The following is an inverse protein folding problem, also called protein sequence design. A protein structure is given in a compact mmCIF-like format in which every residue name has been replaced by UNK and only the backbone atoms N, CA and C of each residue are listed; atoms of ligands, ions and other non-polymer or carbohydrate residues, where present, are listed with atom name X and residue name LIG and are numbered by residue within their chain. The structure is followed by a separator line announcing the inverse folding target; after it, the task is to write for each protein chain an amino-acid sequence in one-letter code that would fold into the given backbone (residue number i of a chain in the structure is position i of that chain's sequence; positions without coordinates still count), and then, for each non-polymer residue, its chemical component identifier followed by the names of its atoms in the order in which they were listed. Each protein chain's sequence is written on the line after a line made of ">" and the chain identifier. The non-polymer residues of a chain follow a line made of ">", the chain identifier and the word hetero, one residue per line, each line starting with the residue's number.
data_IF_213595066914
#
_entry.id   IF_213595066914
#
_cell.length_a   1.000
_cell.length_b   1.000
_cell.length_c   1.000
_cell.angle_alpha   90.00
_cell.angle_beta   90.00
_cell.angle_gamma   90.00
#
_symmetry.space_group_name_H-M   'P 1'
#
loop_
_entity.id
_entity.type
_entity.pdbx_description
1 polymer ?
#
# COMPACT_ATOMS: atom_id res chain seq x y z
N UNK A 1 21.63 -4.36 -32.82
CA UNK A 1 19.94 -4.76 -32.53
C UNK A 1 19.54 -3.36 -32.09
N UNK A 2 18.67 -2.46 -32.57
CA UNK A 2 17.99 -1.81 -31.66
C UNK A 2 17.56 -2.31 -30.39
N UNK A 3 17.64 -1.40 -29.59
CA UNK A 3 17.06 -1.91 -28.40
C UNK A 3 15.81 -1.18 -28.43
N UNK A 4 14.89 -2.05 -27.85
CA UNK A 4 13.39 -2.19 -27.58
C UNK A 4 13.32 -0.79 -26.45
N UNK A 5 12.64 0.00 -26.85
CA UNK A 5 12.48 1.19 -25.74
C UNK A 5 11.87 0.70 -24.57
N UNK A 6 12.21 1.49 -23.39
CA UNK A 6 11.78 1.14 -22.16
C UNK A 6 10.18 1.43 -21.78
N UNK A 7 9.84 0.42 -21.37
CA UNK A 7 8.19 0.51 -21.71
C UNK A 7 7.59 0.25 -19.95
N UNK A 8 6.89 0.81 -19.66
CA UNK A 8 6.39 0.60 -18.13
C UNK A 8 4.87 0.78 -18.16
N UNK A 9 4.26 0.12 -17.73
CA UNK A 9 2.46 -0.49 -17.71
C UNK A 9 2.22 -0.67 -15.88
N UNK A 10 1.25 0.07 -16.04
CA UNK A 10 0.49 -0.10 -14.77
C UNK A 10 -1.44 -0.69 -14.79
N UNK A 11 -1.84 -0.77 -13.56
CA UNK A 11 -3.04 -0.67 -13.31
C UNK A 11 -4.01 0.57 -13.92
N UNK A 12 -5.48 1.06 -13.71
CA UNK A 12 -5.80 2.48 -14.09
C UNK A 12 -5.20 3.72 -13.31
N UNK A 13 -5.19 3.54 -12.35
CA UNK A 13 -4.82 4.13 -11.07
C UNK A 13 -3.72 4.46 -11.20
N UNK A 14 -2.70 3.80 -11.73
CA UNK A 14 -1.24 3.89 -11.64
C UNK A 14 -0.93 4.60 -12.88
N UNK A 15 -2.03 5.30 -13.70
CA UNK A 15 -1.55 5.85 -14.74
C UNK A 15 -0.82 7.41 -14.51
N UNK A 16 -1.08 8.07 -13.55
CA UNK A 16 -0.39 9.04 -13.23
C UNK A 16 1.12 8.83 -12.80
N UNK A 17 1.48 8.53 -12.65
CA UNK A 17 2.73 7.68 -11.67
C UNK A 17 3.59 7.23 -13.00
N UNK A 18 3.50 7.01 -14.43
CA UNK A 18 4.12 6.31 -15.50
C UNK A 18 5.33 7.14 -15.85
N UNK A 19 4.89 8.93 -15.34
CA UNK A 19 5.86 9.62 -16.16
C UNK A 19 7.44 9.67 -14.99
N UNK A 20 6.95 9.14 -13.90
CA UNK A 20 8.02 8.98 -13.26
C UNK A 20 8.94 7.87 -13.24
N UNK A 21 8.52 6.82 -14.21
CA UNK A 21 8.96 5.76 -13.93
C UNK A 21 9.64 5.81 -15.22
N UNK A 22 9.15 6.30 -16.82
CA UNK A 22 9.88 6.48 -17.63
C UNK A 22 10.80 7.30 -17.25
N UNK A 23 10.51 8.17 -16.56
CA UNK A 23 11.86 9.39 -16.77
C UNK A 23 12.96 8.35 -16.31
N UNK A 24 12.79 7.78 -14.75
CA UNK A 24 14.13 7.18 -14.80
C UNK A 24 14.41 6.16 -15.72
N UNK A 25 13.83 5.34 -16.38
CA UNK A 25 14.30 4.39 -17.34
C UNK A 25 14.83 5.00 -18.60
N UNK A 26 14.31 6.22 -19.06
CA UNK A 26 15.20 6.87 -20.00
C UNK A 26 16.76 7.28 -19.54
N UNK A 27 16.96 7.85 -18.49
CA UNK A 27 18.40 8.29 -17.48
C UNK A 27 19.32 6.83 -17.41
N UNK A 28 18.69 5.38 -17.66
CA UNK A 28 19.33 4.20 -17.63
C UNK A 28 19.51 3.91 -16.35
N UNK A 29 18.52 4.06 -15.73
CA UNK A 29 17.71 3.46 -14.29
C UNK A 29 17.72 2.17 -14.17
N UNK A 30 17.30 1.68 -13.17
CA UNK A 30 16.60 0.21 -12.94
C UNK A 30 15.31 0.05 -13.02
N UNK A 31 14.58 -1.18 -13.40
CA UNK A 31 13.14 -1.36 -13.80
C UNK A 31 12.87 -1.38 -12.36
N UNK A 32 13.38 -1.63 -11.36
CA UNK A 32 13.18 -1.33 -9.70
C UNK A 32 12.79 -0.54 -9.37
N UNK A 33 13.80 0.52 -9.46
CA UNK A 33 13.89 2.51 -9.01
C UNK A 33 12.40 2.69 -9.88
N UNK A 34 12.25 2.44 -10.91
CA UNK A 34 11.18 3.04 -11.91
C UNK A 34 9.67 2.47 -11.03
N UNK A 35 9.32 1.38 -11.11
CA UNK A 35 8.25 0.59 -10.10
C UNK A 35 8.15 1.34 -8.95
N UNK A 36 9.27 1.21 -8.60
CA UNK A 36 9.21 1.91 -7.19
C UNK A 36 8.61 3.25 -6.91
N UNK A 37 9.77 4.38 -7.95
CA UNK A 37 8.38 5.29 -7.51
C UNK A 37 7.63 5.67 -8.55
N UNK A 38 6.62 4.80 -9.02
CA UNK A 38 5.90 5.12 -9.63
C UNK A 38 4.58 4.65 -8.40
N UNK A 39 5.04 3.35 -7.91
CA UNK A 39 4.10 3.00 -6.50
C UNK A 39 4.21 4.45 -6.02
N UNK A 40 5.41 4.94 -5.08
CA UNK A 40 5.13 6.01 -3.74
C UNK A 40 4.61 6.90 -4.15
N UNK A 41 4.33 7.23 -5.45
CA UNK A 41 3.32 8.60 -5.94
C UNK A 41 1.87 8.30 -5.76
N UNK A 42 1.77 7.04 -5.71
CA UNK A 42 -0.17 6.40 -5.74
C UNK A 42 -0.19 6.50 -4.14
N UNK A 43 1.00 6.00 -3.76
CA UNK A 43 0.94 5.54 -2.33
C UNK A 43 0.76 6.72 -1.54
N UNK A 44 1.43 8.18 -1.78
CA UNK A 44 1.19 9.34 -1.01
C UNK A 44 0.43 10.12 -1.16
N UNK A 45 -0.57 9.63 -2.42
CA UNK A 45 -1.75 10.60 -2.98
C UNK A 45 -3.36 10.38 -1.77
N UNK A 46 -3.59 11.66 -0.95
CA UNK A 46 -4.49 11.20 -0.25
C UNK A 46 -6.06 10.62 -0.83
N UNK A 47 -6.01 11.27 -2.35
CA UNK A 47 -6.99 11.26 -3.27
C UNK A 47 -7.26 9.90 -3.51
N UNK A 48 -6.30 9.05 -3.38
CA UNK A 48 -6.59 7.99 -4.19
C UNK A 48 -6.93 6.70 -2.68
N UNK A 49 -8.10 6.19 -2.77
CA UNK A 49 -8.36 5.85 -1.82
C UNK A 49 -8.37 4.22 -1.45
N UNK A 50 -7.25 3.63 -2.46
CA UNK A 50 -7.59 2.37 -2.62
C UNK A 50 -6.05 1.86 -2.63
N UNK A 51 -4.87 3.30 -2.24
CA UNK A 51 -3.38 2.79 -2.22
C UNK A 51 -3.02 3.84 -1.06
N UNK A 52 -2.12 3.02 0.12
CA UNK A 52 -1.43 4.14 0.65
C UNK A 52 -2.17 4.80 1.76
N UNK A 53 -1.49 6.07 2.00
CA UNK A 53 -2.19 6.86 2.40
C UNK A 53 -3.60 7.56 1.61
N UNK A 54 -4.84 7.34 2.58
CA UNK A 54 -5.81 8.18 2.07
C UNK A 54 -6.95 6.77 1.52
N UNK A 55 -6.38 5.30 1.70
CA UNK A 55 -6.52 3.78 1.84
C UNK A 55 -7.68 3.92 2.60
N UNK A 56 -9.22 3.46 2.18
CA UNK A 56 -10.19 2.52 3.20
C UNK A 56 -9.66 1.84 4.06
N UNK A 57 -10.07 2.00 5.22
CA UNK A 57 -10.03 1.18 6.56
C UNK A 57 -10.76 -0.39 6.30
N UNK A 58 -10.24 -0.97 6.71
CA UNK A 58 -11.09 -2.37 7.08
C UNK A 58 -12.28 -2.11 8.39
N UNK A 59 -13.15 -2.72 8.75
CA UNK A 59 -14.18 -2.43 9.09
C UNK A 59 -14.46 -2.03 10.87
N UNK A 60 -12.96 -2.45 11.37
CA UNK A 60 -12.29 -1.63 12.64
C UNK A 60 -11.77 -0.43 12.54
N UNK A 61 -11.42 0.27 10.89
CA UNK A 61 -11.34 1.45 11.29
C UNK A 61 -9.96 1.34 11.08
N UNK A 62 -8.98 0.69 10.88
CA UNK A 62 -7.40 0.24 10.66
C UNK A 62 -7.64 0.34 9.35
N UNK A 63 -6.19 0.98 8.74
CA UNK A 63 -5.54 0.87 7.30
C UNK A 63 -4.84 0.51 7.59
N UNK A 64 -4.83 -1.19 6.70
CA UNK A 64 -3.63 -1.79 6.53
C UNK A 64 -3.23 -2.45 5.28
N UNK A 65 -1.82 -2.04 4.92
CA UNK A 65 -1.39 -2.13 3.53
C UNK A 65 -0.75 -3.42 3.07
N UNK A 66 -0.68 -3.53 1.93
CA UNK A 66 -0.15 -4.53 1.04
C UNK A 66 0.79 -4.22 0.15
N UNK A 67 2.49 -4.57 0.33
CA UNK A 67 3.21 -4.07 -0.78
C UNK A 67 3.89 -5.32 -1.27
N UNK A 68 4.24 -5.66 -2.59
CA UNK A 68 5.78 -6.31 -2.65
C UNK A 68 6.33 -6.23 -4.08
N UNK A 69 7.63 -6.17 -4.35
CA UNK A 69 7.99 -5.76 -5.25
C UNK A 69 9.09 -6.78 -5.60
N UNK A 70 9.66 -7.05 -6.75
CA UNK A 70 9.91 -8.42 -7.87
C UNK A 70 11.29 -7.86 -8.72
N UNK A 71 12.83 -8.32 -8.17
CA UNK A 71 13.29 -8.38 -9.31
C UNK A 71 13.44 -9.30 -10.15
N UNK A 72 13.12 -9.28 -11.81
CA UNK A 72 12.69 -10.48 -12.33
C UNK A 72 14.09 -11.24 -13.23
N UNK A 73 15.76 -9.67 -12.77
CA UNK A 73 17.06 -10.37 -13.02
C UNK A 73 17.03 -11.43 -12.09
N UNK A 74 16.95 -11.20 -11.00
CA UNK A 74 17.31 -11.46 -9.67
C UNK A 74 16.92 -12.96 -8.88
N UNK A 75 15.32 -12.78 -9.18
CA UNK A 75 14.45 -13.62 -8.70
C UNK A 75 13.79 -13.22 -7.24
N UNK A 76 14.89 -12.25 -7.02
CA UNK A 76 14.42 -11.84 -5.58
C UNK A 76 13.36 -10.83 -5.05
N UNK A 77 12.99 -11.39 -3.97
CA UNK A 77 11.41 -10.91 -3.46
C UNK A 77 11.15 -10.07 -2.46
N UNK A 78 10.65 -9.53 -2.16
CA UNK A 78 10.54 -8.40 -0.75
C UNK A 78 9.07 -7.99 -0.88
N UNK A 79 8.07 -8.23 0.29
CA UNK A 79 6.81 -7.69 0.57
C UNK A 79 6.40 -7.73 2.31
N UNK A 80 5.39 -6.65 1.94
CA UNK A 80 5.00 -6.45 3.23
C UNK A 80 2.77 -6.95 3.67
N UNK A 81 2.75 -6.89 4.34
CA UNK A 81 1.21 -7.37 4.60
C UNK A 81 0.67 -6.88 5.88
N UNK A 82 -0.57 -6.57 5.94
CA UNK A 82 -1.26 -5.88 7.20
C UNK A 82 -0.54 -4.78 7.79
N UNK A 83 0.18 -3.88 6.90
CA UNK A 83 0.88 -2.94 7.52
C UNK A 83 0.72 -1.44 7.85
N UNK A 84 0.95 -1.20 9.23
CA UNK A 84 -0.19 0.29 9.71
C UNK A 84 1.20 1.37 9.64
N UNK A 85 0.63 2.67 9.30
CA UNK A 85 1.44 3.78 9.89
C UNK A 85 2.51 4.25 9.06
N UNK A 86 2.49 3.88 8.20
CA UNK A 86 3.65 3.81 6.97
C UNK A 86 3.10 4.60 5.86
N UNK A 87 4.49 5.68 5.25
CA UNK A 87 3.57 5.92 3.89
C UNK A 87 4.13 5.15 2.56
N UNK A 88 4.95 4.33 2.65
CA UNK A 88 5.36 3.82 1.46
C UNK A 88 5.65 1.93 1.68
N UNK A 89 4.46 1.43 2.31
CA UNK A 89 4.84 -0.10 1.89
C UNK A 89 5.96 -0.79 0.83
N UNK A 90 5.69 -0.08 -0.18
CA UNK A 90 6.60 -0.73 -1.14
C UNK A 90 8.19 -0.76 -1.48
N UNK A 91 8.14 0.83 -0.59
CA UNK A 91 9.62 1.05 -0.17
C UNK A 91 10.39 0.07 1.00
N UNK A 92 9.32 -0.59 1.90
CA UNK A 92 9.18 -1.32 3.03
C UNK A 92 9.60 -2.41 2.47
N UNK A 93 9.01 -2.95 1.38
CA UNK A 93 8.69 -4.32 0.66
C UNK A 93 10.46 -4.41 -0.25
N UNK A 94 10.87 -3.56 -0.84
CA UNK A 94 11.91 -3.57 -1.25
C UNK A 94 13.24 -3.97 -0.52
N UNK A 95 13.05 -3.06 0.98
CA UNK A 95 13.89 -3.25 2.14
C UNK A 95 13.88 -4.62 2.65
N UNK A 96 12.83 -5.46 2.85
CA UNK A 96 12.95 -6.83 2.47
C UNK A 96 13.76 -7.41 2.19
N UNK A 97 13.56 -7.41 0.83
CA UNK A 97 14.55 -8.02 0.16
C UNK A 97 15.68 -7.87 0.02
N UNK A 98 16.09 -6.24 0.33
CA UNK A 98 17.45 -6.21 0.11
C UNK A 98 17.99 -6.40 1.43
N UNK A 99 17.74 -6.21 2.63
CA UNK A 99 18.41 -6.46 3.75
C UNK A 99 18.27 -7.31 4.54
N UNK A 100 17.08 -8.41 4.58
CA UNK A 100 16.52 -9.36 4.98
C UNK A 100 17.12 -11.15 4.27
N UNK A 101 16.99 -12.23 5.22
CA UNK A 101 17.10 -13.26 4.05
C UNK A 101 15.49 -13.92 4.14
N UNK A 102 14.48 -13.20 4.41
CA UNK A 102 13.19 -13.43 4.71
C UNK A 102 12.60 -12.66 2.78
N UNK A 103 11.39 -13.20 2.73
CA UNK A 103 10.96 -12.85 1.51
C UNK A 103 9.37 -11.91 1.52
N UNK A 104 8.33 -12.38 2.87
CA UNK A 104 7.32 -12.00 3.45
C UNK A 104 7.37 -11.45 4.73
N UNK A 105 6.95 -9.99 5.35
CA UNK A 105 7.09 -10.03 6.54
C UNK A 105 5.46 -9.06 6.63
N UNK A 106 4.89 -9.39 8.07
CA UNK A 106 3.06 -9.11 7.91
C UNK A 106 2.79 -8.31 9.47
N UNK A 107 1.83 -7.80 9.51
CA UNK A 107 1.06 -6.72 10.84
C UNK A 107 2.78 -6.62 11.49
N UNK A 108 2.69 -6.37 13.18
CA UNK A 108 3.27 -6.13 13.55
C UNK A 108 5.01 -6.23 13.41
N UNK A 109 5.19 -7.24 12.47
CA UNK A 109 6.47 -7.59 11.92
C UNK A 109 7.21 -6.91 11.44
N UNK A 110 6.48 -6.35 10.31
CA UNK A 110 6.30 -5.50 9.13
C UNK A 110 6.38 -4.19 9.98
N UNK A 111 5.86 -3.82 10.63
CA UNK A 111 5.85 -2.32 11.37
C UNK A 111 7.29 -2.35 12.63
N UNK A 112 7.65 -3.64 12.94
CA UNK A 112 8.89 -3.29 13.81
C UNK A 112 10.18 -3.06 12.48
N UNK A 113 10.03 -3.71 11.50
CA UNK A 113 11.04 -3.81 10.41
C UNK A 113 11.46 -2.40 9.71
N UNK A 114 9.66 -2.04 9.80
CA UNK A 114 9.56 -0.95 8.92
C UNK A 114 10.41 0.57 10.15
N UNK A 115 10.32 0.49 11.26
CA UNK A 115 11.07 1.36 12.41
C UNK A 115 12.24 1.01 12.34
N UNK A 116 12.71 0.06 12.66
CA UNK A 116 14.41 -0.34 12.64
C UNK A 116 15.18 0.64 11.46
N UNK A 117 14.49 0.30 9.89
CA UNK A 117 14.90 1.22 8.92
C UNK A 117 14.69 2.60 8.75
N UNK A 118 14.10 3.28 10.06
CA UNK A 118 13.55 4.17 9.97
C UNK A 118 12.51 4.64 8.90
N UNK A 119 12.06 3.75 8.43
CA UNK A 119 10.87 4.26 7.11
C UNK A 119 10.06 5.09 7.50
N UNK A 120 9.11 6.23 6.82
CA UNK A 120 8.50 7.29 7.20
C UNK A 120 7.74 7.03 7.12
N UNK A 121 6.92 7.35 8.30
CA UNK A 121 5.69 7.39 9.26
C UNK A 121 4.77 8.08 8.97
N UNK A 122 3.20 7.56 8.53
CA UNK A 122 2.09 8.50 8.08
C UNK A 122 1.01 8.50 8.98
N UNK A 123 -0.01 9.05 9.08
CA UNK A 123 -1.28 8.99 9.31
C UNK A 123 -2.08 8.41 8.23
N UNK A 124 -1.90 7.13 7.61
CA UNK A 124 -2.78 6.69 6.35
C UNK A 124 -4.59 6.84 6.66
N UNK A 125 -5.28 6.72 7.94
CA UNK A 125 -6.80 7.04 7.55
C UNK A 125 -6.91 8.89 7.62
N UNK A 126 -7.05 9.34 6.32
CA UNK A 126 -7.37 10.58 6.15
C UNK A 126 -8.97 11.09 6.55
N UNK A 127 -9.06 12.50 7.30
CA UNK A 127 -10.69 12.44 7.33
C UNK A 127 -11.49 12.19 6.59
N UNK A 128 -11.58 12.69 5.33
CA UNK A 128 -12.54 11.81 4.37
C UNK A 128 -12.37 10.33 4.44
N UNK A 129 -11.29 9.82 4.60
CA UNK A 129 -11.91 8.13 4.57
C UNK A 129 -12.07 7.95 5.40
N UNK A 130 -12.01 8.42 7.10
CA UNK A 130 -12.62 7.92 8.36
C UNK A 130 -14.51 8.52 8.01
N UNK A 131 -14.75 9.70 7.74
CA UNK A 131 -16.01 10.24 7.53
C UNK A 131 -16.67 9.09 6.30
N UNK A 132 -16.09 8.35 5.41
CA UNK A 132 -16.64 6.89 4.73
C UNK A 132 -17.27 6.34 5.58
N UNK A 133 -15.49 5.95 6.34
CA UNK A 133 -15.89 4.52 6.65
C UNK A 133 -16.91 4.87 8.19
N UNK A 134 -17.18 5.73 8.71
CA UNK A 134 -18.03 6.39 9.59
C UNK A 134 -19.75 5.98 9.51
N UNK A 135 -19.73 7.00 7.67
CA UNK A 135 -20.92 6.85 7.18
C UNK A 135 -21.87 5.23 6.85
N UNK A 136 -20.70 4.78 6.04
CA UNK A 136 -20.90 3.13 6.05
C UNK A 136 -21.44 2.38 7.09
N UNK A 137 -20.72 2.21 8.15
CA UNK A 137 -21.38 1.95 9.39
C UNK A 137 -22.53 2.25 9.75
N UNK A 138 -22.70 3.42 9.58
CA UNK A 138 -24.20 4.41 10.28
C UNK A 138 -25.06 3.24 9.50
N UNK A 139 -25.18 3.35 8.02
CA UNK A 139 -25.83 2.55 6.92
C UNK A 139 -25.82 1.41 7.50
N UNK A 140 -24.68 0.36 7.77
CA UNK A 140 -24.97 -0.98 8.52
C UNK A 140 -25.92 -0.71 9.77
N UNK A 141 -26.54 -0.20 10.63
CA UNK A 141 -26.94 0.01 12.06
C UNK A 141 -25.20 0.29 13.10
N UNK A 142 -24.48 0.81 12.75
CA UNK A 142 -23.05 -0.03 13.40
C UNK A 142 -22.59 1.00 13.75
N UNK A 143 -21.59 2.00 14.89
CA UNK A 143 -20.97 3.18 14.92
C UNK A 143 -19.57 2.42 15.27
N UNK A 144 -18.36 3.15 15.55
CA UNK A 144 -16.97 3.05 15.72
C UNK A 144 -17.09 2.15 16.97
N UNK A 145 -17.66 2.57 18.10
CA UNK A 145 -17.64 1.95 19.48
C UNK A 145 -17.61 0.26 19.17
N UNK A 146 -19.52 -0.26 18.62
CA UNK A 146 -20.09 -0.66 18.32
C UNK A 146 -19.39 -2.23 17.76
N UNK A 147 -18.98 -1.83 16.95
CA UNK A 147 -18.11 -2.38 15.80
C UNK A 147 -16.89 -3.15 16.71
N UNK A 148 -16.61 -2.79 17.46
CA UNK A 148 -15.34 -3.27 18.02
C UNK A 148 -15.60 -4.06 19.35
N UNK A 149 -16.92 -3.72 19.71
CA UNK A 149 -17.27 -4.46 20.57
C UNK A 149 -18.31 -6.26 19.89
N UNK A 150 -18.34 -6.31 18.67
CA UNK A 150 -18.61 -7.12 18.33
C UNK A 150 -17.86 -8.64 18.25
N UNK A 151 -19.04 -9.88 19.03
CA UNK A 151 -18.23 -10.84 18.56
C UNK A 151 -17.95 -11.43 17.54
N UNK A 152 -18.99 -10.82 16.15
CA UNK A 152 -18.35 -11.42 14.97
C UNK A 152 -18.57 -10.68 14.05
N UNK A 153 -17.88 -10.02 13.60
CA UNK A 153 -17.26 -8.85 12.03
C UNK A 153 -17.86 -9.06 11.05
N UNK A 154 -17.76 -10.48 10.52
CA UNK A 154 -18.34 -11.34 9.29
C UNK A 154 -19.83 -10.36 8.98
N UNK A 155 -20.83 -10.41 9.79
CA UNK A 155 -22.22 -9.61 9.24
C UNK A 155 -22.09 -7.60 9.12
N UNK A 156 -21.12 -7.46 9.76
CA UNK A 156 -21.16 -5.91 9.32
C UNK A 156 -19.70 -5.94 8.27
N UNK A 157 -19.07 -6.77 8.15
CA UNK A 157 -18.45 -6.50 6.92
C UNK A 157 -19.07 -6.76 5.97
N UNK A 158 -20.20 -7.49 5.66
CA UNK A 158 -20.92 -7.80 4.30
C UNK A 158 -21.68 -6.87 4.50
N UNK A 159 -22.32 -5.84 4.98
CA UNK A 159 -23.26 -4.73 5.31
C UNK A 159 -22.36 -3.22 4.59
N UNK A 160 -21.20 -3.15 4.84
CA UNK A 160 -20.27 -2.47 4.70
C UNK A 160 -19.50 -1.98 3.43
N UNK A 161 -19.19 -3.34 3.19
CA UNK A 161 -18.25 -3.56 2.23
C UNK A 161 -19.22 -4.39 1.07
N UNK A 162 -19.67 -3.50 -0.12
CA UNK A 162 -20.19 -3.97 -1.67
C UNK A 162 -18.63 -3.86 -2.27
N UNK A 163 -18.31 -4.34 -3.17
CA UNK A 163 -17.21 -4.43 -4.12
C UNK A 163 -17.92 -4.59 -5.45
#
# INVERSE_FOLDING_TARGET
>A
MARTPPTIVASGNGASALPAGIRILARGGSALDAVEACAKIIEADPTDTSVGRGGKPNVLGEVELDASIVDGTTHRVGAVGALKGYLHPISIARAVMERTPHVFIVGDGAARFAREIRAERTRNLTASTRELWVRKLREAGETPTSVRRRAKLLPVVLKTVRE
#
